data_IF_337100997675
#
_entry.id   IF_337100997675
#
_cell.length_a   1.000
_cell.length_b   1.000
_cell.length_c   1.000
_cell.angle_alpha   90.00
_cell.angle_beta   90.00
_cell.angle_gamma   90.00
#
_symmetry.space_group_name_H-M   'P 1'
#
loop_
_entity.id
_entity.type
_entity.pdbx_description
1 polymer ?
#
# COMPACT_ATOMS: atom_id res chain seq x y z
N UNK A 1 -13.40 -24.18 -20.75
CA UNK A 1 -13.48 -22.77 -20.98
C UNK A 1 -12.44 -22.20 -20.10
N UNK A 2 -11.47 -21.69 -20.03
CA UNK A 2 -10.45 -20.63 -18.94
C UNK A 2 -10.82 -19.14 -20.02
N UNK A 3 -11.42 -18.73 -19.50
CA UNK A 3 -11.55 -17.28 -20.01
C UNK A 3 -10.08 -16.45 -18.82
N UNK A 4 -8.92 -16.06 -19.75
CA UNK A 4 -7.85 -15.17 -19.15
C UNK A 4 -8.27 -14.06 -19.47
N UNK A 5 -8.97 -13.21 -18.71
CA UNK A 5 -9.12 -11.84 -19.27
C UNK A 5 -7.81 -10.85 -18.90
N UNK A 6 -6.55 -11.19 -19.84
CA UNK A 6 -5.64 -10.24 -19.94
C UNK A 6 -6.46 -8.64 -20.41
N UNK A 7 -6.42 -8.28 -19.20
CA UNK A 7 -6.37 -6.67 -19.72
C UNK A 7 -4.97 -6.54 -20.07
N UNK A 8 -4.93 -6.06 -21.22
CA UNK A 8 -3.12 -5.69 -22.04
C UNK A 8 -3.30 -3.69 -21.73
N UNK A 9 -2.89 -3.86 -20.49
CA UNK A 9 -2.60 -2.54 -20.01
C UNK A 9 -1.13 -2.49 -20.56
N UNK A 10 -1.02 -1.50 -21.69
CA UNK A 10 0.89 -1.42 -22.25
C UNK A 10 1.03 -0.34 -21.83
N UNK A 11 2.03 -0.71 -20.43
CA UNK A 11 3.30 -0.41 -20.06
C UNK A 11 4.63 -0.42 -20.78
N UNK A 12 5.16 1.03 -21.10
CA UNK A 12 5.95 1.05 -21.62
C UNK A 12 7.00 0.34 -21.49
N UNK A 13 8.04 -0.47 -22.08
CA UNK A 13 8.93 -1.57 -21.59
C UNK A 13 9.88 -1.17 -20.51
N UNK A 14 10.23 0.14 -21.25
CA UNK A 14 11.08 0.77 -20.17
C UNK A 14 10.85 0.58 -18.69
N UNK A 15 9.34 0.77 -18.28
CA UNK A 15 8.75 1.34 -16.89
C UNK A 15 8.56 -0.48 -16.47
N UNK A 16 9.10 -0.55 -15.00
CA UNK A 16 8.61 -1.44 -13.93
C UNK A 16 6.93 -0.99 -13.42
N UNK A 17 6.27 -2.00 -13.81
CA UNK A 17 4.60 -1.57 -13.04
C UNK A 17 4.84 -1.46 -11.96
N UNK A 18 4.66 -0.39 -10.83
CA UNK A 18 4.35 -0.79 -9.68
C UNK A 18 3.12 -0.89 -8.94
N UNK A 19 3.09 -1.55 -7.92
CA UNK A 19 1.93 -2.05 -6.97
C UNK A 19 1.54 -0.84 -6.00
N UNK A 20 0.07 -0.75 -6.54
CA UNK A 20 -0.51 0.74 -5.49
C UNK A 20 -1.70 -0.47 -4.74
N UNK A 21 -1.04 -0.19 -3.60
CA UNK A 21 -1.80 -1.35 -2.53
C UNK A 21 -1.31 -1.04 -0.67
N UNK A 22 -2.18 -1.74 0.34
CA UNK A 22 -1.51 -2.43 1.43
C UNK A 22 -2.07 -1.55 2.72
N UNK A 23 -3.15 -1.24 2.53
CA UNK A 23 -3.98 -0.58 3.46
C UNK A 23 -5.17 -1.32 3.45
N UNK A 24 -6.09 -2.05 4.24
CA UNK A 24 -7.25 -2.02 4.41
C UNK A 24 -8.45 -0.71 4.25
N UNK A 25 -9.07 -0.05 3.50
CA UNK A 25 -9.63 1.10 3.08
C UNK A 25 -11.27 1.30 4.57
N UNK A 26 -11.23 -0.04 4.48
CA UNK A 26 -12.68 0.20 5.67
C UNK A 26 -12.36 -0.21 6.93
N UNK A 27 -11.60 -1.00 7.14
CA UNK A 27 -11.19 -1.69 8.56
C UNK A 27 -10.32 -0.71 9.21
N UNK A 28 -9.38 -1.43 9.14
CA UNK A 28 -8.02 -1.17 9.99
C UNK A 28 -7.30 0.28 9.56
N UNK A 29 -7.76 0.71 8.52
CA UNK A 29 -7.43 1.93 8.46
C UNK A 29 -8.11 3.34 9.25
N UNK A 30 -9.54 3.03 9.52
CA UNK A 30 -9.83 3.71 9.84
C UNK A 30 -10.34 3.68 11.52
N UNK A 31 -10.53 2.40 11.57
CA UNK A 31 -11.09 1.68 12.93
C UNK A 31 -10.21 0.91 14.04
N UNK A 32 -9.00 0.56 13.01
CA UNK A 32 -7.81 -0.05 13.79
C UNK A 32 -6.92 1.31 14.83
N UNK A 33 -5.88 0.77 15.44
CA UNK A 33 -5.36 1.50 16.05
C UNK A 33 -4.02 1.59 15.13
N UNK A 34 -3.01 2.83 15.81
CA UNK A 34 -1.50 3.11 15.14
C UNK A 34 -1.06 2.07 15.02
N UNK A 35 -0.55 0.96 15.30
CA UNK A 35 -0.13 -0.46 15.57
C UNK A 35 -0.76 -1.29 14.70
N UNK A 36 -1.85 -1.41 14.40
CA UNK A 36 -2.14 -2.33 13.44
C UNK A 36 -1.82 -1.70 12.35
N UNK A 37 -2.36 -0.53 11.71
CA UNK A 37 -1.87 0.32 10.21
C UNK A 37 -0.64 -0.16 10.01
N UNK A 38 0.69 -0.02 11.17
CA UNK A 38 1.96 -0.04 10.43
C UNK A 38 2.16 -1.98 10.81
N UNK A 39 1.67 -2.40 11.25
CA UNK A 39 1.49 -4.04 11.02
C UNK A 39 0.87 -4.21 9.39
N UNK A 40 0.27 -3.52 8.62
CA UNK A 40 -0.51 -3.96 7.45
C UNK A 40 1.03 -3.12 6.87
N UNK A 41 1.46 -1.74 7.00
CA UNK A 41 2.27 -1.94 6.26
C UNK A 41 3.80 -2.09 6.27
N UNK A 42 3.94 -3.03 7.18
CA UNK A 42 5.54 -4.02 7.16
C UNK A 42 5.02 -5.34 6.34
N UNK A 43 3.88 -5.78 6.33
CA UNK A 43 3.00 -6.90 5.92
C UNK A 43 2.91 -6.83 4.15
N UNK A 44 2.53 -5.42 3.82
CA UNK A 44 2.72 -5.03 2.44
C UNK A 44 4.13 -4.64 1.61
N UNK A 45 4.62 -4.34 2.26
CA UNK A 45 6.27 -4.19 2.17
C UNK A 45 6.98 -5.26 1.82
N UNK A 46 5.88 -6.12 2.73
CA UNK A 46 6.92 -7.60 2.82
C UNK A 46 6.49 -8.95 1.79
N UNK A 47 5.29 -8.58 1.29
CA UNK A 47 4.66 -8.92 0.41
C UNK A 47 4.67 -8.49 -1.20
N UNK A 48 5.34 -7.25 -1.00
CA UNK A 48 6.11 -6.25 -2.67
C UNK A 48 7.16 -7.27 -2.59
N UNK A 49 8.12 -7.81 -1.77
CA UNK A 49 9.51 -8.02 -1.94
C UNK A 49 10.24 -7.27 -3.08
N UNK A 50 10.99 -7.42 -3.53
CA UNK A 50 11.92 -6.42 -4.48
C UNK A 50 11.32 -5.10 -5.31
N UNK A 51 9.78 -5.76 -5.41
CA UNK A 51 8.79 -4.73 -6.30
C UNK A 51 8.38 -3.22 -5.62
N UNK A 52 9.04 -2.10 -6.69
CA UNK A 52 8.07 -0.91 -5.98
C UNK A 52 6.78 -0.85 -6.32
N UNK A 53 6.26 -0.70 -4.64
CA UNK A 53 5.23 -0.45 -4.13
C UNK A 53 5.15 1.40 -3.66
N UNK A 54 3.60 1.51 -3.60
CA UNK A 54 2.97 2.61 -3.35
C UNK A 54 1.95 2.23 -2.67
N UNK A 55 2.49 2.65 -0.91
CA UNK A 55 1.67 2.03 0.51
C UNK A 55 0.25 3.43 -0.44
N UNK A 56 -1.32 2.70 -0.33
CA UNK A 56 -2.54 3.14 -0.26
C UNK A 56 -3.59 2.21 -0.12
N UNK A 57 -4.62 3.12 0.24
CA UNK A 57 -5.84 2.73 0.91
C UNK A 57 -6.44 1.85 -1.01
N UNK A 58 -7.33 0.15 -0.01
CA UNK A 58 -7.99 -0.18 -1.80
C UNK A 58 -8.98 0.98 -2.31
N UNK A 59 -8.80 2.31 -2.16
CA UNK A 59 -10.56 2.67 -2.31
C UNK A 59 -10.40 4.03 -1.61
N UNK A 60 -10.97 5.22 -1.93
CA UNK A 60 -10.98 6.34 -1.36
C UNK A 60 -11.44 5.82 0.10
N UNK A 61 -11.20 7.07 1.39
CA UNK A 61 -11.82 6.78 2.82
C UNK A 61 -12.10 8.66 2.90
N UNK A 62 -13.07 8.39 4.14
CA UNK A 62 -13.53 9.92 4.42
C UNK A 62 -12.42 10.59 5.61
N UNK A 63 -11.71 12.00 5.13
CA UNK A 63 -10.64 12.22 5.54
C UNK A 63 -11.21 13.26 7.25
N UNK A 64 -12.61 12.85 7.61
CA UNK A 64 -13.25 13.45 8.74
C UNK A 64 -13.42 12.53 9.88
N UNK A 65 -13.24 11.06 9.01
CA UNK A 65 -13.38 9.86 9.89
C UNK A 65 -11.89 9.42 10.18
N UNK A 66 -10.81 9.82 9.95
CA UNK A 66 -9.55 9.42 9.46
C UNK A 66 -8.51 9.97 10.87
N UNK A 67 -8.10 9.15 11.67
CA UNK A 67 -7.66 9.68 13.34
C UNK A 67 -6.19 9.90 12.40
N UNK A 68 -5.84 11.29 12.68
CA UNK A 68 -4.38 11.62 12.50
C UNK A 68 -3.35 10.63 12.42
N UNK A 69 -3.50 10.27 14.69
CA UNK A 69 -2.38 8.80 14.73
C UNK A 69 -2.26 7.83 13.86
N UNK A 70 -3.68 7.61 13.34
CA UNK A 70 -3.42 6.29 11.99
C UNK A 70 -2.48 6.85 10.69
N UNK A 71 -2.80 7.85 10.08
CA UNK A 71 -1.75 8.66 9.11
C UNK A 71 -0.18 8.81 9.30
N UNK A 72 0.14 9.36 10.50
CA UNK A 72 1.22 9.21 11.04
C UNK A 72 2.12 8.32 10.93
N UNK A 73 1.86 7.13 11.62
CA UNK A 73 2.10 5.97 11.94
C UNK A 73 2.30 5.00 10.59
N UNK A 74 0.85 5.47 9.65
CA UNK A 74 1.85 4.62 7.88
C UNK A 74 2.59 5.25 7.34
N UNK A 75 2.87 6.59 7.68
CA UNK A 75 4.02 7.63 7.15
C UNK A 75 5.49 7.16 7.58
N UNK A 76 5.47 6.85 9.14
CA UNK A 76 6.79 6.48 9.31
C UNK A 76 7.24 5.37 9.55
N UNK A 77 5.96 3.88 9.16
CA UNK A 77 6.46 2.66 8.73
C UNK A 77 6.83 2.90 7.23
N UNK A 78 6.42 3.99 6.50
CA UNK A 78 6.89 3.85 5.36
C UNK A 78 8.86 4.05 4.63
N UNK A 79 8.70 4.63 6.10
CA UNK A 79 9.85 5.52 5.73
C UNK A 79 11.04 4.71 6.59
N UNK A 80 10.75 3.55 7.94
CA UNK A 80 11.47 3.13 8.23
C UNK A 80 11.84 1.89 7.65
N UNK A 81 11.29 1.41 6.38
CA UNK A 81 11.39 0.51 4.96
C UNK A 81 11.96 0.94 4.16
N UNK A 82 11.86 2.51 3.82
CA UNK A 82 12.24 3.04 2.38
C UNK A 82 13.89 2.77 2.38
N UNK A 83 14.61 3.02 3.53
CA UNK A 83 16.01 3.15 3.33
C UNK A 83 16.87 2.15 2.42
N UNK A 84 16.07 0.96 2.16
CA UNK A 84 17.06 0.35 1.48
C UNK A 84 16.47 0.22 -0.17
N UNK A 85 15.40 0.35 -0.18
CA UNK A 85 14.65 0.54 -1.99
C UNK A 85 15.47 1.42 -2.59
N UNK A 86 15.33 2.72 -2.26
CA UNK A 86 15.48 3.57 -2.98
C UNK A 86 17.25 3.84 -3.71
N UNK A 87 17.62 2.57 -4.99
CA UNK A 87 18.76 2.31 -5.84
C UNK A 87 18.41 2.24 -7.40
#
# INVERSE_FOLDING_TARGET
>A
MPGFVTTHYAVSATCQPAICAGIDHLGVLVQGSPAENRAQVADALQQAGDRPILIAPGCAYDPDQLPEANLLAIREACHGGSATKLR
#
